data_IF_258153479639
#
_entry.id   IF_258153479639
#
_cell.length_a   1.000
_cell.length_b   1.000
_cell.length_c   1.000
_cell.angle_alpha   90.00
_cell.angle_beta   90.00
_cell.angle_gamma   90.00
#
_symmetry.space_group_name_H-M   'P 1'
#
loop_
_entity.id
_entity.type
_entity.pdbx_description
1 polymer ?
#
# COMPACT_ATOMS: atom_id res chain seq x y z
N UNK A 1 -7.62 5.14 -22.55
CA UNK A 1 -6.31 6.41 -22.37
C UNK A 1 -6.03 6.24 -20.53
N UNK A 2 -4.90 5.82 -20.09
CA UNK A 2 -4.66 6.00 -18.47
C UNK A 2 -4.59 7.06 -17.94
N UNK A 3 -5.75 7.33 -16.92
CA UNK A 3 -6.57 8.71 -16.50
C UNK A 3 -5.28 9.01 -15.48
N UNK A 4 -3.90 8.48 -15.83
CA UNK A 4 -2.67 9.53 -14.54
C UNK A 4 -2.21 9.82 -15.30
N UNK A 5 -2.18 11.15 -13.87
CA UNK A 5 -1.23 12.31 -14.38
C UNK A 5 0.13 12.90 -13.67
N UNK A 6 0.67 13.32 -14.33
CA UNK A 6 2.07 13.62 -13.70
C UNK A 6 2.04 15.10 -12.92
N UNK A 7 2.67 15.70 -12.12
CA UNK A 7 3.11 17.00 -12.02
C UNK A 7 3.16 17.91 -12.61
N UNK A 8 3.38 17.77 -13.97
CA UNK A 8 3.81 19.09 -15.17
C UNK A 8 2.52 19.04 -16.10
N UNK A 9 1.87 17.93 -15.55
CA UNK A 9 0.18 18.24 -16.11
C UNK A 9 -0.65 18.81 -15.30
N UNK A 10 -0.40 18.88 -14.39
CA UNK A 10 -1.08 20.01 -13.02
C UNK A 10 -1.04 21.03 -13.48
N UNK A 11 0.34 21.55 -13.51
CA UNK A 11 0.73 22.97 -13.59
C UNK A 11 0.37 23.22 -15.37
N UNK A 12 0.64 22.49 -16.03
CA UNK A 12 0.18 23.28 -17.47
C UNK A 12 -1.55 23.58 -17.66
N UNK A 13 -2.61 22.18 -16.49
CA UNK A 13 -3.75 22.58 -16.75
C UNK A 13 -4.08 23.96 -15.82
N UNK A 14 -3.43 24.06 -14.69
CA UNK A 14 -3.21 25.46 -13.86
C UNK A 14 -3.16 27.02 -14.89
N UNK A 15 -1.90 26.96 -15.81
CA UNK A 15 -1.67 27.89 -16.62
C UNK A 15 -2.42 28.26 -17.28
N UNK A 16 -3.04 26.95 -17.99
CA UNK A 16 -4.24 27.45 -18.84
C UNK A 16 -5.65 28.10 -18.55
N UNK A 17 -5.98 27.41 -17.60
CA UNK A 17 -7.32 27.59 -16.57
C UNK A 17 -7.12 29.22 -16.37
N UNK A 18 -5.57 29.66 -15.84
CA UNK A 18 -5.62 31.33 -15.10
C UNK A 18 -5.26 32.07 -16.82
N UNK A 19 -4.89 31.42 -17.48
CA UNK A 19 -4.29 32.50 -18.72
C UNK A 19 -5.81 32.42 -19.71
N UNK A 20 -6.34 32.08 -19.45
CA UNK A 20 -8.03 32.31 -20.14
C UNK A 20 -8.94 33.38 -19.08
N UNK A 21 -8.84 33.75 -18.03
CA UNK A 21 -9.13 34.57 -17.50
C UNK A 21 -8.74 36.14 -16.86
N UNK A 22 -6.99 35.44 -16.63
CA UNK A 22 -6.53 37.30 -16.63
C UNK A 22 -5.82 37.50 -18.00
N UNK A 23 -6.09 38.95 -17.82
CA UNK A 23 -5.35 39.74 -18.89
C UNK A 23 -3.45 39.20 -19.40
N UNK A 24 -3.37 39.25 -20.74
CA UNK A 24 -2.33 38.92 -21.53
C UNK A 24 -1.06 39.44 -20.36
N UNK A 25 -0.93 40.81 -20.54
CA UNK A 25 0.06 41.49 -19.87
C UNK A 25 0.78 41.08 -18.65
N UNK A 26 -0.06 40.16 -18.28
CA UNK A 26 0.43 40.08 -16.74
C UNK A 26 1.12 38.40 -17.17
N UNK A 27 2.39 38.59 -16.39
CA UNK A 27 3.04 37.37 -16.69
C UNK A 27 2.58 36.24 -15.81
N UNK A 28 2.63 34.75 -15.97
CA UNK A 28 1.88 34.07 -14.86
C UNK A 28 3.73 33.00 -15.02
N UNK A 29 4.03 32.86 -13.63
CA UNK A 29 4.87 32.46 -13.19
C UNK A 29 4.57 31.22 -12.33
N UNK A 30 6.07 30.04 -12.36
CA UNK A 30 5.88 28.67 -11.39
C UNK A 30 6.73 28.58 -10.58
N UNK A 31 7.36 29.81 -10.50
CA UNK A 31 8.64 30.13 -9.35
C UNK A 31 8.32 31.67 -8.12
N UNK A 32 9.04 31.58 -6.91
CA UNK A 32 9.26 32.37 -6.46
C UNK A 32 9.86 33.76 -6.96
N UNK A 33 9.02 34.87 -7.31
CA UNK A 33 9.83 36.17 -7.54
C UNK A 33 10.90 36.35 -6.26
N UNK A 34 11.86 36.65 -7.09
CA UNK A 34 13.18 37.41 -6.08
C UNK A 34 12.03 38.62 -5.39
N UNK A 35 12.23 38.42 -3.68
CA UNK A 35 12.08 39.76 -3.25
C UNK A 35 12.35 40.69 -3.20
N UNK A 36 14.01 40.78 -3.45
CA UNK A 36 15.26 42.07 -3.20
C UNK A 36 14.81 42.52 -4.64
N UNK A 37 14.63 41.66 -5.95
CA UNK A 37 14.48 42.16 -7.36
C UNK A 37 13.33 43.16 -7.68
N UNK A 38 13.96 43.98 -8.11
CA UNK A 38 12.13 44.90 -8.94
C UNK A 38 12.01 44.18 -10.11
N UNK A 39 10.50 43.87 -10.15
CA UNK A 39 10.60 42.73 -11.49
C UNK A 39 10.18 43.81 -12.56
N UNK A 40 10.51 43.48 -13.88
CA UNK A 40 10.68 43.79 -15.21
C UNK A 40 8.82 44.00 -15.25
N UNK A 41 8.35 43.13 -14.84
CA UNK A 41 6.35 43.06 -15.29
C UNK A 41 5.59 42.45 -14.13
N UNK A 42 4.68 43.00 -14.02
CA UNK A 42 3.34 42.62 -13.27
C UNK A 42 3.71 41.06 -13.56
N UNK A 43 3.67 40.11 -12.20
CA UNK A 43 3.91 38.77 -12.91
C UNK A 43 2.72 38.31 -11.30
N UNK A 44 1.76 36.86 -11.71
CA UNK A 44 1.42 36.18 -10.89
C UNK A 44 2.29 35.10 -10.73
N UNK A 45 2.56 34.96 -9.41
CA UNK A 45 3.46 33.23 -9.32
C UNK A 45 2.19 32.49 -8.44
N UNK A 46 2.29 31.19 -9.10
CA UNK A 46 1.56 30.29 -8.64
C UNK A 46 2.43 29.38 -8.06
N UNK A 47 3.00 29.32 -6.70
CA UNK A 47 4.14 28.66 -6.12
C UNK A 47 3.43 27.24 -5.44
N UNK A 48 3.55 26.30 -5.82
CA UNK A 48 3.90 25.17 -5.28
C UNK A 48 4.68 24.71 -3.53
N UNK A 49 4.07 24.81 -2.63
CA UNK A 49 4.57 24.72 -1.71
C UNK A 49 4.57 23.97 -0.89
N UNK A 50 3.56 22.60 -1.19
CA UNK A 50 3.66 21.28 -0.79
C UNK A 50 2.74 20.31 -1.53
N UNK A 51 3.65 19.09 -0.85
CA UNK A 51 3.16 17.94 -2.01
C UNK A 51 3.00 16.67 -1.10
N UNK A 52 1.60 15.90 -0.77
CA UNK A 52 1.67 15.04 0.34
C UNK A 52 0.86 13.94 -0.56
N UNK A 53 0.63 12.80 -0.26
CA UNK A 53 -0.53 11.54 -0.53
C UNK A 53 -1.71 12.12 0.29
N UNK A 54 -2.85 12.21 -0.51
CA UNK A 54 -4.17 12.10 -0.02
C UNK A 54 -4.77 11.13 0.85
N UNK A 55 -4.67 10.50 2.14
CA UNK A 55 -4.94 9.63 2.43
C UNK A 55 -6.39 9.32 2.96
N UNK A 56 -7.14 10.79 2.92
CA UNK A 56 -8.57 10.45 2.65
C UNK A 56 -9.04 10.07 1.76
N UNK A 57 -8.52 10.47 0.35
CA UNK A 57 -9.32 9.35 -0.93
C UNK A 57 -8.23 8.09 -0.93
N UNK A 58 -7.39 7.75 -0.36
CA UNK A 58 -7.00 6.45 -0.14
C UNK A 58 -8.17 5.73 0.33
N UNK A 59 -8.27 4.19 -0.92
CA UNK A 59 -8.78 3.02 -0.89
C UNK A 59 -8.22 1.50 -0.96
N UNK A 60 -8.90 0.99 -0.68
CA UNK A 60 -8.08 -0.66 -0.31
C UNK A 60 -8.57 -0.98 -1.95
N UNK A 61 -7.67 -0.97 -2.93
CA UNK A 61 -7.83 -1.22 -4.30
C UNK A 61 -7.15 -2.16 -4.39
N UNK A 62 -7.30 -3.55 -4.97
CA UNK A 62 -6.04 -4.28 -5.02
C UNK A 62 -5.56 -4.13 -6.88
N UNK A 63 -4.52 -4.48 -7.08
CA UNK A 63 -3.95 -4.05 -8.20
C UNK A 63 -4.84 -5.15 -9.07
N UNK A 64 -5.04 -4.27 -10.23
CA UNK A 64 -5.88 -4.77 -11.43
C UNK A 64 -5.21 -5.71 -12.03
N UNK A 65 -5.62 -6.85 -12.63
CA UNK A 65 -4.66 -7.91 -13.44
C UNK A 65 -4.95 -8.10 -14.74
N UNK A 66 -4.03 -7.52 -15.60
CA UNK A 66 -4.53 -8.01 -17.73
C UNK A 66 -3.87 -9.11 -17.92
N UNK A 67 -5.23 -10.55 -18.13
CA UNK A 67 -5.34 -11.53 -18.68
C UNK A 67 -4.72 -11.57 -20.20
N UNK A 68 -4.78 -10.70 -20.96
CA UNK A 68 -4.46 -10.64 -22.02
C UNK A 68 -2.86 -10.42 -22.42
N UNK A 69 -2.39 -9.63 -21.27
CA UNK A 69 -0.95 -9.62 -21.34
C UNK A 69 -0.03 -10.30 -20.09
N UNK A 70 -0.84 -10.99 -19.40
CA UNK A 70 -0.24 -11.44 -17.85
C UNK A 70 0.15 -10.98 -17.15
N UNK A 71 -0.42 -9.43 -17.06
CA UNK A 71 0.55 -8.77 -16.32
C UNK A 71 -0.22 -8.00 -14.89
N UNK A 72 0.31 -7.45 -13.91
CA UNK A 72 -0.77 -6.41 -12.65
C UNK A 72 -0.35 -5.50 -13.35
N UNK A 73 -1.41 -4.57 -13.70
CA UNK A 73 -1.20 -2.72 -13.44
C UNK A 73 -0.48 -2.35 -12.45
N UNK A 74 0.25 -1.18 -12.71
CA UNK A 74 1.19 -0.36 -11.96
C UNK A 74 -0.47 -0.15 -11.04
N UNK A 75 -0.13 0.03 -9.36
CA UNK A 75 -0.93 0.63 -8.61
C UNK A 75 -0.75 2.19 -9.21
N UNK A 76 -1.40 3.28 -7.90
CA UNK A 76 -1.34 4.62 -7.97
C UNK A 76 -1.49 5.36 -6.78
N UNK A 77 -1.20 6.41 -6.52
CA UNK A 77 -1.40 7.14 -5.35
C UNK A 77 -2.56 8.55 -5.76
N UNK A 78 -2.84 8.28 -4.44
CA UNK A 78 -3.72 10.20 -4.46
C UNK A 78 -3.00 11.10 -4.21
N UNK A 79 -2.15 12.09 -5.16
CA UNK A 79 -1.41 13.22 -4.75
C UNK A 79 -1.83 14.43 -4.36
N UNK A 80 -1.97 15.20 -3.29
CA UNK A 80 -2.65 16.52 -3.22
C UNK A 80 -1.42 17.10 -3.23
N UNK A 81 -1.62 18.13 -4.37
CA UNK A 81 -0.75 19.76 -4.26
C UNK A 81 -1.24 20.57 -4.12
N UNK A 82 -0.56 21.70 -3.16
CA UNK A 82 -0.82 22.62 -2.19
C UNK A 82 -0.27 23.64 -3.15
N UNK A 83 -0.93 24.82 -3.75
CA UNK A 83 -0.59 25.71 -4.48
C UNK A 83 -0.96 27.19 -3.71
N UNK A 84 0.12 28.16 -3.79
CA UNK A 84 -0.15 29.35 -2.82
C UNK A 84 -0.29 30.47 -4.47
N UNK A 85 -1.27 31.51 -5.13
CA UNK A 85 -0.91 32.40 -6.16
C UNK A 85 -0.88 33.52 -5.29
N UNK A 86 0.01 34.08 -5.80
CA UNK A 86 0.43 35.74 -5.33
C UNK A 86 0.60 36.43 -6.62
N UNK A 87 0.18 37.70 -6.42
CA UNK A 87 0.41 38.94 -7.57
C UNK A 87 1.64 39.75 -6.88
N UNK A 88 2.31 40.05 -8.15
CA UNK A 88 3.73 40.74 -8.09
C UNK A 88 3.75 41.73 -8.58
N UNK A 89 3.74 43.07 -8.44
CA UNK A 89 3.85 44.03 -9.10
C UNK A 89 4.89 44.27 -9.75
N UNK A 90 5.28 44.91 -11.37
CA UNK A 90 6.67 45.71 -11.30
C UNK A 90 7.17 46.87 -10.57
N UNK A 91 6.10 47.84 -9.88
CA UNK A 91 6.61 49.31 -8.99
C UNK A 91 6.69 48.47 -8.03
N UNK A 92 8.15 49.24 -7.14
CA UNK A 92 8.08 49.43 -5.60
C UNK A 92 6.65 49.37 -5.13
N UNK A 93 6.68 49.35 -3.76
CA UNK A 93 5.60 49.31 -3.01
C UNK A 93 4.86 50.92 -2.64
N UNK A 94 3.83 50.95 -3.00
CA UNK A 94 3.63 52.78 -2.54
C UNK A 94 3.71 53.70 -1.49
N UNK A 95 3.77 54.58 -1.57
CA UNK A 95 4.47 55.61 -0.70
C UNK A 95 3.70 56.54 -0.28
N UNK A 96 2.59 56.98 -0.53
CA UNK A 96 1.26 57.81 -0.29
C UNK A 96 0.19 56.89 -0.92
N UNK A 97 -0.72 57.36 0.03
CA UNK A 97 -2.38 57.01 0.01
C UNK A 97 -2.95 57.52 -1.14
N UNK A 98 -2.08 59.02 -1.91
CA UNK A 98 -3.08 59.18 -3.23
C UNK A 98 -2.51 58.22 -4.23
N UNK A 99 -1.37 57.04 -3.98
CA UNK A 99 -0.99 56.40 -5.15
C UNK A 99 -1.96 55.73 -5.61
N UNK A 100 -2.15 55.68 -6.97
CA UNK A 100 -3.12 54.38 -7.51
C UNK A 100 -3.14 52.93 -7.28
N UNK A 101 -1.99 52.40 -6.98
CA UNK A 101 -1.73 51.15 -6.32
C UNK A 101 -2.57 51.09 -4.17
N UNK A 102 -2.60 52.39 -4.09
CA UNK A 102 -3.75 52.20 -2.62
C UNK A 102 -5.18 52.62 -3.18
N UNK A 103 -5.38 53.06 -4.05
CA UNK A 103 -6.88 52.69 -4.12
C UNK A 103 -7.61 51.20 -4.37
N UNK A 104 -8.84 51.54 -3.60
CA UNK A 104 -9.73 50.33 -3.00
C UNK A 104 -9.52 49.49 -4.63
N UNK A 105 -9.75 50.06 -5.92
CA UNK A 105 -9.68 49.54 -6.88
C UNK A 105 -8.61 49.84 -7.80
N UNK A 106 -7.70 49.23 -6.94
CA UNK A 106 -6.09 49.29 -6.77
C UNK A 106 -5.70 47.69 -7.90
N UNK A 107 -4.60 47.80 -9.28
CA UNK A 107 -4.08 46.95 -10.10
C UNK A 107 -4.37 45.46 -9.37
N UNK A 108 -3.76 45.40 -8.10
CA UNK A 108 -3.27 44.05 -7.51
C UNK A 108 -4.68 43.50 -7.54
N UNK A 109 -6.03 44.14 -6.23
CA UNK A 109 -7.11 43.69 -6.22
C UNK A 109 -8.03 43.34 -7.98
N UNK A 110 -7.24 44.09 -8.84
CA UNK A 110 -7.87 44.06 -10.19
C UNK A 110 -7.88 42.39 -10.83
N UNK A 111 -6.14 42.49 -10.70
CA UNK A 111 -5.46 40.82 -10.77
C UNK A 111 -5.57 39.37 -10.12
N UNK A 112 -6.03 39.60 -8.71
CA UNK A 112 -6.24 39.03 -8.38
C UNK A 112 -7.73 38.65 -7.94
N UNK A 113 -8.60 39.63 -8.36
CA UNK A 113 -10.32 39.50 -8.51
C UNK A 113 -10.52 38.42 -9.56
N UNK A 114 -9.86 38.62 -10.95
CA UNK A 114 -9.63 37.71 -12.20
C UNK A 114 -9.35 36.27 -11.48
N UNK A 115 -8.19 36.14 -10.70
CA UNK A 115 -7.69 34.89 -10.41
C UNK A 115 -8.87 33.87 -9.53
N UNK A 116 -9.44 34.76 -8.35
CA UNK A 116 -10.14 34.22 -7.85
C UNK A 116 -11.65 33.80 -8.97
N UNK A 117 -11.96 34.33 -9.77
CA UNK A 117 -12.97 34.13 -10.76
C UNK A 117 -12.63 32.88 -11.29
N UNK A 118 -11.48 32.70 -12.05
CA UNK A 118 -10.49 31.37 -12.71
C UNK A 118 -10.97 30.53 -11.82
N UNK A 119 -10.32 30.27 -10.12
CA UNK A 119 -10.28 29.55 -9.31
C UNK A 119 -12.03 29.17 -9.20
N UNK A 120 -12.94 29.68 -9.01
CA UNK A 120 -13.92 29.85 -8.54
C UNK A 120 -15.12 28.61 -9.52
N UNK A 121 -14.69 29.47 -11.08
CA UNK A 121 -15.36 28.93 -12.26
C UNK A 121 -14.89 27.58 -12.66
N UNK A 122 -13.51 27.50 -12.29
CA UNK A 122 -12.74 25.89 -12.63
C UNK A 122 -12.60 24.92 -10.97
N UNK A 123 -13.89 24.81 -10.23
CA UNK A 123 -13.72 23.62 -9.45
C UNK A 123 -13.38 22.41 -10.07
N UNK A 124 -13.33 21.96 -11.88
CA UNK A 124 -12.92 20.67 -12.21
C UNK A 124 -12.24 21.27 -13.25
N UNK A 125 -10.92 20.80 -13.23
CA UNK A 125 -9.84 21.22 -14.00
C UNK A 125 -10.13 20.87 -15.55
N UNK A 126 -10.50 21.28 -16.80
CA UNK A 126 -11.31 20.52 -17.54
C UNK A 126 -10.31 19.75 -18.36
N UNK A 127 -8.79 20.19 -18.62
CA UNK A 127 -7.64 18.92 -18.97
C UNK A 127 -7.82 17.76 -18.25
N UNK A 128 -8.21 17.75 -16.97
CA UNK A 128 -7.43 17.00 -15.96
C UNK A 128 -9.04 16.02 -15.22
N UNK A 129 -10.03 15.79 -16.03
CA UNK A 129 -11.30 15.54 -15.74
C UNK A 129 -11.19 14.52 -14.22
N UNK A 130 -12.00 14.77 -13.27
CA UNK A 130 -12.25 13.87 -12.13
C UNK A 130 -10.57 14.05 -11.37
N UNK A 131 -10.05 15.03 -11.31
CA UNK A 131 -8.92 15.80 -10.30
C UNK A 131 -10.03 16.07 -9.10
N UNK A 132 -10.04 16.41 -8.12
CA UNK A 132 -10.38 16.81 -6.76
C UNK A 132 -9.62 17.95 -6.39
N UNK A 133 -10.19 19.41 -6.53
CA UNK A 133 -9.91 20.44 -6.08
C UNK A 133 -10.48 21.06 -5.07
N UNK A 134 -9.83 21.64 -4.33
CA UNK A 134 -10.39 22.50 -2.99
C UNK A 134 -9.91 24.33 -3.61
N UNK A 135 -11.09 25.09 -3.96
CA UNK A 135 -10.83 26.20 -4.10
C UNK A 135 -10.80 27.16 -2.66
N UNK A 136 -9.60 27.78 -2.27
CA UNK A 136 -9.35 28.39 -1.40
C UNK A 136 -9.67 27.88 0.42
N UNK A 137 -9.35 27.42 0.58
CA UNK A 137 -9.55 26.04 1.92
C UNK A 137 -9.30 27.10 2.70
N UNK A 138 -10.18 26.92 4.11
CA UNK A 138 -10.37 27.56 5.51
C UNK A 138 -8.89 27.18 6.17
N UNK A 139 -7.80 26.65 5.58
CA UNK A 139 -7.03 25.94 6.13
C UNK A 139 -5.59 27.39 6.97
N UNK A 140 -5.83 27.98 6.83
CA UNK A 140 -4.94 28.97 6.75
C UNK A 140 -4.95 29.84 7.90
N UNK A 141 -4.11 29.80 9.25
CA UNK A 141 -4.25 30.43 10.28
C UNK A 141 -3.39 31.87 9.66
N UNK A 142 -3.91 33.10 10.74
CA UNK A 142 -2.76 34.05 10.80
C UNK A 142 -1.58 34.12 10.73
N UNK A 143 -1.39 32.66 12.37
CA UNK A 143 -0.11 33.20 12.73
C UNK A 143 1.02 32.29 11.60
N UNK A 144 0.21 31.55 11.27
CA UNK A 144 0.98 30.47 9.45
C UNK A 144 1.51 31.18 8.31
N UNK A 145 0.53 31.95 8.32
CA UNK A 145 0.45 32.85 6.93
C UNK A 145 1.63 34.23 7.73
N UNK A 146 1.96 34.36 8.39
CA UNK A 146 2.92 35.71 9.25
C UNK A 146 4.05 35.08 8.80
N UNK A 147 4.34 33.39 9.33
CA UNK A 147 5.97 32.92 9.51
C UNK A 147 6.29 32.87 7.94
N UNK A 148 5.43 32.62 7.24
CA UNK A 148 5.80 32.56 5.92
C UNK A 148 6.52 33.80 5.04
N UNK A 149 5.58 34.77 5.04
CA UNK A 149 5.99 36.42 4.87
C UNK A 149 7.15 36.69 6.06
N UNK A 150 7.33 36.34 6.65
CA UNK A 150 8.75 36.59 7.46
C UNK A 150 10.02 35.72 6.83
N UNK A 151 9.74 34.55 6.40
CA UNK A 151 10.66 33.95 5.20
C UNK A 151 10.60 34.42 4.50
N UNK A 152 10.11 34.83 3.74
CA UNK A 152 9.99 35.68 2.25
C UNK A 152 9.95 36.92 2.52
N UNK A 153 11.02 37.71 3.28
CA UNK A 153 11.59 39.19 3.53
C UNK A 153 10.62 39.68 3.97
N UNK A 154 9.58 39.84 5.08
CA UNK A 154 9.06 40.32 5.35
C UNK A 154 7.95 41.75 4.38
N UNK A 155 7.28 41.07 3.46
CA UNK A 155 6.70 41.83 2.91
C UNK A 155 5.11 41.09 2.21
N UNK A 156 4.03 41.19 3.32
CA UNK A 156 2.86 40.26 3.03
C UNK A 156 2.20 40.94 1.99
N UNK A 157 2.00 39.63 1.58
CA UNK A 157 0.41 40.17 -0.23
C UNK A 157 -0.42 38.73 0.11
N UNK A 158 -1.81 39.53 -0.43
CA UNK A 158 -2.58 39.02 -0.34
C UNK A 158 -2.12 37.48 -1.03
N UNK A 159 -2.80 36.31 -0.49
CA UNK A 159 -2.44 34.92 -1.32
C UNK A 159 -3.58 34.22 -1.22
N UNK A 160 -4.31 33.18 -2.11
CA UNK A 160 -5.36 32.73 -2.47
C UNK A 160 -4.55 31.37 -2.94
N UNK A 161 -5.20 30.26 -2.04
CA UNK A 161 -4.45 29.14 -1.56
C UNK A 161 -5.28 27.43 -2.62
N UNK A 162 -5.03 27.05 -3.09
CA UNK A 162 -5.80 25.91 -4.20
C UNK A 162 -4.80 24.69 -3.97
N UNK A 163 -5.69 23.68 -3.91
CA UNK A 163 -5.34 22.54 -3.61
C UNK A 163 -5.84 21.45 -4.50
N UNK A 164 -4.97 20.82 -5.15
CA UNK A 164 -5.68 19.46 -6.12
C UNK A 164 -4.58 18.28 -6.22
N UNK A 165 -6.00 17.64 -5.88
CA UNK A 165 -5.22 15.91 -5.68
C UNK A 165 -5.64 15.35 -7.07
N UNK A 166 -4.76 14.53 -7.99
CA UNK A 166 -4.65 13.81 -8.87
C UNK A 166 -3.94 12.43 -8.39
N UNK A 167 -4.63 11.46 -9.32
CA UNK A 167 -4.27 10.20 -9.20
C UNK A 167 -2.63 9.98 -10.01
N UNK A 168 -1.29 9.61 -9.37
CA UNK A 168 -0.06 9.55 -9.94
C UNK A 168 0.02 7.81 -10.12
N UNK A 169 0.11 7.57 -11.13
CA UNK A 169 1.32 5.85 -11.67
C UNK A 169 2.06 5.88 -10.42
N UNK A 170 2.43 4.58 -10.06
CA UNK A 170 3.60 4.22 -9.37
C UNK A 170 4.35 3.43 -10.69
N UNK A 171 5.51 3.32 -10.48
CA UNK A 171 6.63 2.50 -12.10
C UNK A 171 6.07 1.57 -11.79
N UNK A 172 5.49 0.80 -12.98
CA UNK A 172 5.50 -0.64 -13.44
C UNK A 172 6.57 -1.44 -13.80
N UNK A 173 6.64 -2.07 -12.65
CA UNK A 173 7.94 -3.03 -12.57
C UNK A 173 7.45 -4.82 -13.60
N UNK A 174 6.81 -4.15 -14.10
CA UNK A 174 6.05 -5.26 -15.09
C UNK A 174 5.92 -6.98 -14.91
N UNK A 175 5.30 -6.97 -13.71
CA UNK A 175 5.28 -8.11 -12.60
C UNK A 175 4.61 -9.17 -13.43
N UNK A 176 4.89 -9.91 -14.34
CA UNK A 176 3.82 -11.44 -14.83
C UNK A 176 3.26 -11.69 -13.86
N UNK A 177 2.43 -12.54 -13.73
CA UNK A 177 1.44 -12.96 -13.43
C UNK A 177 0.50 -14.33 -14.28
N UNK A 178 1.06 -16.04 -14.12
CA UNK A 178 0.32 -16.35 -14.77
C UNK A 178 -1.17 -16.09 -14.37
N UNK A 179 -2.11 -16.43 -15.74
CA UNK A 179 -3.49 -16.36 -15.27
C UNK A 179 -3.57 -17.95 -15.12
N UNK A 180 -4.80 -18.25 -14.24
CA UNK A 180 -5.68 -19.36 -13.86
C UNK A 180 -6.70 -19.85 -15.45
N UNK A 181 -6.05 -20.72 -15.93
CA UNK A 181 -6.72 -20.71 -17.72
C UNK A 181 -7.28 -22.59 -16.71
N UNK A 182 -7.35 -23.05 -15.90
CA UNK A 182 -8.45 -24.60 -15.89
C UNK A 182 -8.66 -24.48 -14.44
N UNK A 183 -9.65 -25.01 -13.66
CA UNK A 183 -9.87 -25.46 -12.10
C UNK A 183 -9.87 -26.83 -12.76
N UNK A 184 -9.16 -27.81 -11.66
CA UNK A 184 -9.54 -29.34 -11.30
C UNK A 184 -9.73 -29.43 -9.65
N UNK A 185 -11.04 -30.17 -9.67
CA UNK A 185 -11.50 -30.38 -8.26
C UNK A 185 -11.25 -32.35 -8.12
N UNK A 186 -11.47 -32.89 -6.88
CA UNK A 186 -11.30 -33.87 -6.52
C UNK A 186 -11.88 -33.78 -5.09
N UNK A 187 -13.14 -35.15 -5.35
CA UNK A 187 -13.38 -34.93 -3.89
C UNK A 187 -13.49 -36.52 -3.74
N UNK A 188 -12.68 -36.76 -2.31
CA UNK A 188 -12.50 -38.27 -2.14
C UNK A 188 -13.11 -38.20 -0.51
N UNK A 189 -13.58 -39.58 -0.15
CA UNK A 189 -13.97 -39.82 0.91
C UNK A 189 -13.01 -39.81 1.74
N UNK A 190 -13.12 -39.17 3.16
CA UNK A 190 -12.11 -38.87 3.98
C UNK A 190 -12.46 -39.43 5.75
N UNK A 191 -11.86 -40.43 6.51
CA UNK A 191 -12.15 -41.08 7.07
C UNK A 191 -12.48 -39.92 8.07
N UNK A 192 -13.42 -39.96 9.31
CA UNK A 192 -14.14 -39.32 10.25
C UNK A 192 -12.44 -39.08 11.63
N UNK A 193 -11.94 -38.81 11.51
CA UNK A 193 -10.33 -38.44 12.07
C UNK A 193 -9.82 -36.84 12.14
N UNK A 194 -9.70 -36.45 13.15
CA UNK A 194 -9.31 -35.40 13.03
C UNK A 194 -7.82 -35.27 13.26
N UNK A 195 -6.13 -34.58 12.41
CA UNK A 195 -5.50 -34.18 12.27
C UNK A 195 -5.13 -34.37 13.53
N UNK A 196 -5.69 -33.68 14.95
CA UNK A 196 -5.39 -33.37 16.49
C UNK A 196 -5.42 -35.15 17.02
N UNK A 197 -6.45 -35.98 16.32
CA UNK A 197 -6.37 -37.23 16.45
C UNK A 197 -5.60 -38.15 16.53
N UNK A 198 -5.07 -37.72 15.21
CA UNK A 198 -3.63 -38.66 14.10
C UNK A 198 -2.56 -38.62 15.02
N UNK A 199 -2.54 -37.09 15.22
CA UNK A 199 -1.17 -36.67 16.38
C UNK A 199 -1.35 -37.35 17.59
N UNK A 200 -1.98 -37.38 18.29
CA UNK A 200 -2.28 -37.79 19.44
C UNK A 200 -1.88 -39.31 19.19
N UNK A 201 -2.08 -40.04 18.81
CA UNK A 201 -2.63 -41.52 18.26
C UNK A 201 -1.14 -41.79 17.99
N UNK A 202 -0.53 -41.26 17.33
CA UNK A 202 0.51 -40.80 16.85
C UNK A 202 1.87 -40.97 18.06
N UNK A 203 1.48 -39.72 18.52
CA UNK A 203 2.25 -39.57 19.85
C UNK A 203 2.84 -40.93 21.21
N UNK A 204 1.29 -41.48 21.16
CA UNK A 204 1.27 -42.60 22.10
C UNK A 204 2.06 -43.74 21.32
N UNK A 205 1.77 -44.17 20.30
CA UNK A 205 2.67 -45.13 19.46
C UNK A 205 4.38 -44.75 19.63
N UNK A 206 4.38 -43.81 19.25
CA UNK A 206 6.14 -43.77 19.26
C UNK A 206 6.79 -43.70 20.78
N UNK A 207 5.69 -42.92 21.93
CA UNK A 207 5.92 -43.26 23.45
C UNK A 207 6.74 -44.65 23.28
N UNK A 208 5.23 -45.74 23.14
CA UNK A 208 5.63 -47.18 23.36
C UNK A 208 6.60 -48.00 22.26
N UNK A 209 7.05 -47.33 21.36
CA UNK A 209 8.10 -47.72 20.49
C UNK A 209 9.37 -47.60 21.00
N UNK A 210 9.55 -46.50 22.21
CA UNK A 210 10.68 -46.55 22.55
C UNK A 210 10.76 -46.85 24.02
N UNK A 211 10.09 -47.88 24.56
CA UNK A 211 9.72 -48.69 25.32
C UNK A 211 8.49 -48.13 26.85
N UNK A 212 8.04 -46.82 26.15
CA UNK A 212 6.70 -46.84 27.49
C UNK A 212 6.79 -46.63 28.42
N UNK A 213 8.18 -45.98 28.91
CA UNK A 213 8.24 -46.12 30.50
C UNK A 213 8.59 -44.55 31.00
N UNK A 214 8.42 -44.30 32.17
CA UNK A 214 8.60 -42.93 32.59
C UNK A 214 9.77 -42.17 31.49
N UNK A 215 10.99 -42.57 31.47
CA UNK A 215 12.12 -42.20 30.72
C UNK A 215 11.68 -41.32 29.54
N UNK A 216 11.34 -42.59 28.08
CA UNK A 216 10.77 -42.80 27.52
C UNK A 216 9.91 -41.24 27.23
N UNK A 217 8.10 -41.10 27.91
CA UNK A 217 7.24 -40.26 28.37
C UNK A 217 7.76 -39.24 28.17
N UNK A 218 9.29 -38.64 29.66
CA UNK A 218 9.69 -37.66 29.59
C UNK A 218 10.77 -36.92 28.52
N UNK A 219 11.13 -38.00 27.70
CA UNK A 219 11.87 -37.55 26.03
C UNK A 219 10.45 -37.14 25.54
N UNK A 220 9.97 -38.05 25.22
CA UNK A 220 8.82 -36.91 24.53
C UNK A 220 7.32 -35.69 24.45
N UNK A 221 8.38 -35.41 25.84
CA UNK A 221 7.35 -33.73 26.46
C UNK A 221 7.76 -32.80 25.64
N UNK A 222 8.46 -32.56 24.77
CA UNK A 222 8.78 -31.42 23.58
C UNK A 222 9.07 -31.82 22.39
N UNK A 223 8.25 -32.85 21.93
CA UNK A 223 8.34 -33.35 20.81
C UNK A 223 6.75 -33.55 20.06
N UNK A 224 6.70 -32.40 19.33
CA UNK A 224 5.38 -32.48 18.33
C UNK A 224 5.03 -32.88 17.41
N UNK A 225 4.48 -33.47 17.25
CA UNK A 225 3.83 -34.28 15.62
C UNK A 225 2.60 -33.79 15.27
N UNK A 226 2.77 -33.26 14.08
CA UNK A 226 1.74 -32.46 12.98
C UNK A 226 1.56 -33.47 12.19
N UNK A 227 0.12 -34.03 12.32
CA UNK A 227 -0.23 -34.90 10.68
C UNK A 227 -0.83 -33.88 10.13
N UNK A 228 -0.48 -33.67 8.85
CA UNK A 228 -1.50 -33.25 7.99
C UNK A 228 -1.88 -34.29 6.47
N UNK A 229 -3.48 -34.34 6.42
CA UNK A 229 -3.66 -35.36 5.77
C UNK A 229 -3.48 -35.23 4.17
N UNK A 230 -3.26 -36.10 3.27
CA UNK A 230 -2.41 -35.99 2.00
C UNK A 230 -4.04 -36.97 1.38
N UNK A 231 -4.11 -36.61 0.42
CA UNK A 231 -5.08 -37.03 -0.66
C UNK A 231 -5.06 -38.10 -1.28
N UNK A 232 -5.78 -39.03 -1.53
CA UNK A 232 -5.13 -40.42 -2.76
C UNK A 232 -6.13 -40.42 -2.85
N UNK A 233 -5.62 -41.19 -4.69
CA UNK A 233 -6.46 -41.08 -5.73
C UNK A 233 -7.62 -42.55 -5.27
N UNK A 234 -7.50 -43.04 -3.91
CA UNK A 234 -8.29 -44.35 -4.30
C UNK A 234 -8.63 -44.09 -2.37
N UNK A 235 -9.00 -42.62 -1.68
CA UNK A 235 -9.45 -42.79 -0.85
C UNK A 235 -10.81 -43.37 -0.26
N UNK A 236 -10.30 -44.22 1.03
CA UNK A 236 -10.89 -45.10 1.71
C UNK A 236 -11.88 -44.89 2.95
N UNK A 237 -13.06 -44.67 3.83
CA UNK A 237 -13.56 -44.31 5.22
C UNK A 237 -12.66 -44.75 6.32
N UNK A 238 -12.10 -45.90 5.72
CA UNK A 238 -11.48 -46.99 7.06
C UNK A 238 -9.77 -46.89 6.87
N UNK A 239 -9.24 -45.91 6.07
CA UNK A 239 -7.65 -45.64 5.99
C UNK A 239 -7.63 -43.80 5.57
N UNK A 240 -6.57 -43.40 6.14
CA UNK A 240 -6.14 -42.23 5.96
C UNK A 240 -4.26 -42.10 5.94
N UNK A 241 -3.64 -41.57 4.97
CA UNK A 241 -2.26 -40.88 4.46
C UNK A 241 -2.27 -40.01 5.11
N UNK A 242 -1.27 -39.49 5.92
CA UNK A 242 -1.13 -38.36 6.33
C UNK A 242 0.71 -38.56 5.69
N UNK A 243 1.18 -36.88 5.99
CA UNK A 243 2.33 -36.11 5.84
C UNK A 243 2.49 -35.77 7.42
N UNK A 244 3.86 -35.88 7.91
CA UNK A 244 4.26 -36.29 9.54
C UNK A 244 5.23 -35.04 9.43
N UNK A 245 5.08 -33.77 10.16
CA UNK A 245 6.06 -32.74 10.39
C UNK A 245 6.19 -32.73 12.04
N UNK A 246 7.60 -33.44 12.46
CA UNK A 246 8.14 -33.99 13.63
C UNK A 246 9.05 -32.48 14.21
N UNK A 247 8.88 -31.79 15.43
CA UNK A 247 9.88 -30.96 15.83
C UNK A 247 9.64 -30.80 17.25
N UNK A 248 10.47 -29.51 17.62
CA UNK A 248 11.11 -29.69 18.96
C UNK A 248 12.20 -30.23 19.47
N UNK A 249 12.48 -30.64 21.15
CA UNK A 249 13.51 -30.91 21.54
C UNK A 249 13.27 -32.28 22.14
N UNK A 250 14.37 -33.14 21.95
CA UNK A 250 14.34 -34.44 22.58
C UNK A 250 15.98 -34.85 23.40
N UNK A 251 16.35 -35.76 23.95
CA UNK A 251 17.55 -35.93 24.46
C UNK A 251 18.03 -36.80 24.03
N UNK A 252 19.82 -36.48 23.33
CA UNK A 252 20.73 -37.40 22.14
C UNK A 252 20.45 -38.79 21.83
N UNK A 253 20.12 -39.72 22.79
CA UNK A 253 19.96 -41.08 23.17
C UNK A 253 19.06 -41.22 22.65
N UNK A 254 17.57 -40.78 22.57
CA UNK A 254 16.60 -40.90 21.71
C UNK A 254 16.29 -40.57 20.47
N UNK A 255 17.17 -39.53 20.04
CA UNK A 255 17.08 -39.13 18.66
C UNK A 255 16.94 -40.29 17.40
N UNK A 256 17.98 -40.94 17.56
CA UNK A 256 17.92 -42.04 16.36
C UNK A 256 17.17 -43.37 16.75
N UNK A 257 16.92 -43.83 18.17
CA UNK A 257 15.38 -44.54 18.42
C UNK A 257 14.32 -44.10 17.59
N UNK A 258 14.00 -42.50 17.57
CA UNK A 258 12.87 -41.93 17.38
C UNK A 258 13.01 -41.84 15.73
N UNK A 259 14.23 -41.51 15.07
CA UNK A 259 14.49 -41.38 13.53
C UNK A 259 14.02 -42.98 13.14
N UNK A 260 14.21 -44.50 13.73
CA UNK A 260 14.57 -45.76 13.04
C UNK A 260 12.96 -45.86 13.15
N UNK A 261 12.09 -45.49 14.10
CA UNK A 261 10.31 -45.75 14.07
C UNK A 261 9.97 -45.09 13.36
N UNK A 262 10.68 -43.55 12.90
CA UNK A 262 9.86 -42.76 11.87
C UNK A 262 10.43 -43.88 10.04
N UNK A 263 11.21 -43.91 9.95
CA UNK A 263 11.97 -44.93 8.62
C UNK A 263 10.98 -46.19 8.89
N UNK A 264 10.17 -46.54 9.90
CA UNK A 264 9.81 -48.08 9.96
C UNK A 264 8.19 -47.89 9.33
N UNK A 265 7.59 -46.38 9.74
CA UNK A 265 6.34 -46.06 9.50
C UNK A 265 5.97 -45.27 7.97
N UNK A 266 7.47 -45.13 7.45
CA UNK A 266 7.68 -44.76 5.84
C UNK A 266 7.31 -46.22 4.93
N UNK A 267 7.11 -47.56 5.01
CA UNK A 267 7.73 -48.49 4.79
C UNK A 267 6.20 -49.58 4.33
N UNK A 268 5.40 -48.69 4.11
CA UNK A 268 3.80 -49.40 4.35
C UNK A 268 3.32 -50.31 5.15
N UNK A 269 3.66 -50.21 6.35
CA UNK A 269 2.75 -51.06 7.02
C UNK A 269 1.91 -49.56 8.16
N UNK A 270 1.12 -50.06 8.45
CA UNK A 270 -0.03 -48.77 8.97
C UNK A 270 0.67 -48.47 10.26
N UNK A 271 0.97 -46.85 10.19
CA UNK A 271 1.85 -46.80 11.39
C UNK A 271 1.06 -46.79 12.87
N UNK A 272 -0.35 -46.78 13.00
CA UNK A 272 -0.98 -46.37 14.11
C UNK A 272 -2.39 -47.11 13.33
N UNK A 273 -3.06 -47.48 14.65
CA UNK A 273 -4.87 -47.66 14.06
C UNK A 273 -5.40 -46.75 15.31
N UNK A 274 -6.26 -46.13 15.04
CA UNK A 274 -7.11 -45.37 15.70
C UNK A 274 -8.28 -46.17 16.53
N UNK A 275 -8.45 -45.88 17.81
CA UNK A 275 -9.69 -46.71 18.34
C UNK A 275 -10.66 -47.14 17.85
N UNK A 276 -11.13 -46.44 17.13
CA UNK A 276 -12.29 -46.28 15.80
C UNK A 276 -12.22 -47.35 14.57
N UNK A 277 -10.72 -47.88 15.02
CA UNK A 277 -10.57 -48.91 13.59
C UNK A 277 -9.95 -48.22 12.30
N UNK A 278 -9.86 -46.71 12.13
CA UNK A 278 -9.15 -46.27 11.15
C UNK A 278 -7.35 -46.59 11.48
N UNK A 279 -7.03 -47.03 9.90
CA UNK A 279 -5.96 -47.08 9.83
C UNK A 279 -4.90 -45.95 9.39
N UNK A 280 -3.72 -45.57 9.64
CA UNK A 280 -3.04 -44.46 9.65
C UNK A 280 -1.68 -44.75 8.65
N UNK A 281 -1.68 -44.32 7.53
CA UNK A 281 -0.45 -44.30 6.48
C UNK A 281 0.21 -43.48 6.76
N UNK A 282 1.68 -42.96 6.72
CA UNK A 282 2.49 -42.01 6.85
C UNK A 282 3.56 -42.16 5.39
N UNK A 283 2.84 -41.11 4.61
CA UNK A 283 3.29 -40.61 3.07
C UNK A 283 5.06 -40.14 3.10
N UNK A 284 5.28 -39.36 4.15
CA UNK A 284 6.56 -38.48 4.49
C UNK A 284 6.61 -38.19 5.95
N UNK A 285 7.81 -38.37 6.54
CA UNK A 285 8.10 -37.73 7.95
C UNK A 285 9.31 -36.63 7.47
N UNK A 286 8.89 -35.32 8.16
CA UNK A 286 9.36 -34.35 7.96
C UNK A 286 9.99 -33.93 9.38
N UNK A 287 11.31 -34.16 9.93
CA UNK A 287 11.87 -34.32 11.20
C UNK A 287 12.77 -33.60 11.29
N UNK A 288 13.12 -32.68 10.30
CA UNK A 288 14.27 -31.19 10.29
C UNK A 288 14.17 -30.16 11.50
N UNK A 289 13.02 -30.17 12.10
CA UNK A 289 13.17 -29.78 13.15
C UNK A 289 13.27 -30.16 14.56
N UNK A 290 13.82 -31.39 14.46
CA UNK A 290 13.09 -31.76 16.03
C UNK A 290 15.46 -32.20 15.87
N UNK A 291 15.10 -31.36 17.15
CA UNK A 291 16.93 -31.67 17.80
C UNK A 291 16.68 -32.72 18.84
N UNK A 292 18.22 -33.19 19.17
CA UNK A 292 19.08 -34.10 20.27
C UNK A 292 19.42 -33.19 20.74
N UNK A 293 19.58 -32.72 22.41
CA UNK A 293 20.12 -31.99 23.30
C UNK A 293 20.98 -32.86 24.86
#
# INVERSE_FOLDING_TARGET
>A
MSDYQTLPDVNNAMNKMLRACVNEDVAIRFDLPDVNATQSDAAISVFLYDIHEDLQLRTAGSRGFNAGTGRLSPGWANVKCSYLITYWESTGPATDAGNPDSQPDNQAIKVMSQVLAALINNRQLADIPGAYTQVIPPTENLNSLGNFWQALGNRPRLSLNYCVTVPISLSDKGEEVTPVKSVSATVEPKAPVTPQAISGVLQEQLTVALGGDYEARLAMTHVYLDASPVATSDGSAAEISVALRVSGMTRAEYLAPMNTVFEKWKKDDAAAVTPDGCRIYITAVDATDLTGI
#
